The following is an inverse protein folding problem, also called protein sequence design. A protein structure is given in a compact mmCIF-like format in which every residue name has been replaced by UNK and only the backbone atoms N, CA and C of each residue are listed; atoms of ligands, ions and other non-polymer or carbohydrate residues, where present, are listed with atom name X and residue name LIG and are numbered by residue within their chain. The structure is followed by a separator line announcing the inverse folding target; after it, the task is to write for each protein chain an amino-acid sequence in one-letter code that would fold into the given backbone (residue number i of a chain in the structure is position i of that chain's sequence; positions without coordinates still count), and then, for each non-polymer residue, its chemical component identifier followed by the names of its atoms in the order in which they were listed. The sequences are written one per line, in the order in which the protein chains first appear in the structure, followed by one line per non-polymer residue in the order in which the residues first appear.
data_IF_623274382297
#
_entry.id   IF_623274382297
#
_cell.length_a   1.000
_cell.length_b   1.000
_cell.length_c   1.000
_cell.angle_alpha   90.00
_cell.angle_beta   90.00
_cell.angle_gamma   90.00
#
_symmetry.space_group_name_H-M   'P 1'
#
loop_
_entity.id
_entity.type
_entity.pdbx_description
1 polymer ?
#
# COMPACT_ATOMS: atom_id res chain seq x y z
N UNK A 1 32.78 -2.66 -8.73
CA UNK A 1 33.98 -1.87 -8.85
C UNK A 1 33.67 -0.37 -8.54
N UNK A 2 33.19 0.34 -9.68
CA UNK A 2 32.49 1.56 -10.17
C UNK A 2 31.38 2.12 -9.53
N UNK A 3 30.16 1.57 -9.53
CA UNK A 3 29.32 2.01 -8.95
C UNK A 3 28.97 1.90 -7.16
N UNK A 4 29.73 1.37 -6.74
CA UNK A 4 29.79 1.15 -5.21
C UNK A 4 30.91 1.80 -4.52
N UNK A 5 31.96 2.31 -5.51
CA UNK A 5 32.86 3.09 -4.81
C UNK A 5 33.63 2.67 -2.89
N UNK A 6 34.39 1.16 -3.66
CA UNK A 6 34.78 0.62 -2.42
C UNK A 6 36.41 1.45 -2.59
N UNK A 7 36.02 2.43 -1.73
CA UNK A 7 37.28 3.35 -1.45
C UNK A 7 37.61 4.11 -2.79
N UNK A 8 36.39 4.93 -3.37
CA UNK A 8 36.86 5.94 -4.47
C UNK A 8 35.24 6.73 -4.50
N UNK A 9 35.51 7.72 -5.17
CA UNK A 9 34.45 8.43 -5.63
C UNK A 9 33.61 7.40 -6.77
N UNK A 10 32.24 7.06 -6.52
CA UNK A 10 31.48 6.53 -7.84
C UNK A 10 31.83 7.09 -9.19
N UNK A 11 32.97 5.96 -10.06
CA UNK A 11 32.59 6.47 -12.02
C UNK A 11 31.15 5.93 -12.19
N UNK A 12 30.62 6.17 -11.93
CA UNK A 12 29.03 5.76 -12.74
C UNK A 12 29.45 5.99 -14.28
N UNK A 13 29.94 7.03 -15.35
CA UNK A 13 30.12 7.10 -16.83
C UNK A 13 30.88 5.21 -17.11
N UNK A 14 32.27 4.94 -16.36
CA UNK A 14 32.82 3.94 -16.46
C UNK A 14 31.53 2.72 -16.29
N UNK A 15 31.00 2.70 -15.11
CA UNK A 15 30.24 2.00 -14.63
C UNK A 15 29.33 1.36 -15.79
N UNK A 16 28.72 2.59 -16.58
CA UNK A 16 27.39 2.52 -17.20
C UNK A 16 27.81 1.68 -18.95
N UNK A 17 29.54 2.11 -19.23
CA UNK A 17 29.60 1.92 -20.25
C UNK A 17 30.64 0.24 -20.01
N UNK A 18 30.36 -0.21 -19.01
CA UNK A 18 31.68 -1.66 -18.46
C UNK A 18 30.13 -2.63 -18.58
N UNK A 19 28.72 -2.21 -17.53
CA UNK A 19 27.53 -2.53 -18.07
C UNK A 19 27.10 -3.17 -19.54
N UNK A 20 26.99 -1.45 -20.52
CA UNK A 20 26.89 -1.78 -21.84
C UNK A 20 27.45 -2.64 -22.77
N UNK A 21 28.89 -2.73 -22.23
CA UNK A 21 29.66 -4.19 -22.78
C UNK A 21 29.38 -5.16 -22.52
N UNK A 22 29.36 -5.64 -21.17
CA UNK A 22 29.26 -6.65 -20.82
C UNK A 22 27.79 -7.32 -20.86
N UNK A 23 26.34 -6.39 -20.82
CA UNK A 23 24.79 -7.04 -21.28
C UNK A 23 25.00 -7.06 -23.05
N UNK A 24 25.53 -6.19 -23.64
CA UNK A 24 25.90 -6.72 -25.03
C UNK A 24 26.90 -8.48 -25.27
N UNK A 25 27.72 -8.29 -24.65
CA UNK A 25 27.71 -9.96 -24.07
C UNK A 25 26.86 -10.94 -23.94
N UNK A 26 25.91 -10.34 -23.13
CA UNK A 26 25.01 -11.34 -23.23
C UNK A 26 24.63 -11.32 -21.70
N UNK A 27 25.48 -10.73 -20.79
CA UNK A 27 25.62 -10.94 -19.26
C UNK A 27 24.55 -10.28 -18.48
N UNK A 28 23.29 -10.96 -18.32
CA UNK A 28 21.78 -10.82 -17.59
C UNK A 28 21.78 -9.97 -16.19
N UNK A 29 22.81 -9.50 -15.27
CA UNK A 29 23.41 -9.15 -14.65
C UNK A 29 23.00 -7.45 -14.87
N UNK A 30 24.41 -7.68 -15.80
CA UNK A 30 24.12 -6.16 -16.39
C UNK A 30 23.37 -5.89 -17.28
N UNK A 31 22.16 -6.45 -17.84
CA UNK A 31 21.60 -5.85 -18.61
C UNK A 31 20.15 -5.39 -17.52
N UNK A 32 20.20 -6.07 -16.40
CA UNK A 32 18.66 -5.78 -15.14
C UNK A 32 19.85 -5.02 -14.83
N UNK A 33 21.06 -4.18 -14.23
CA UNK A 33 21.69 -3.04 -13.29
C UNK A 33 21.32 -1.88 -14.72
N UNK A 34 21.76 -2.24 -16.34
CA UNK A 34 21.76 -1.15 -17.29
C UNK A 34 20.04 -0.52 -17.22
N UNK A 35 19.15 -1.76 -16.89
CA UNK A 35 17.67 -1.16 -17.32
C UNK A 35 17.52 -0.20 -15.65
N UNK A 36 17.98 -0.71 -15.05
CA UNK A 36 17.76 0.11 -13.22
C UNK A 36 18.32 1.80 -13.71
N UNK A 37 19.31 1.88 -14.44
CA UNK A 37 19.59 3.39 -14.46
C UNK A 37 19.46 3.80 -15.62
N UNK A 38 18.40 3.59 -16.29
CA UNK A 38 17.63 4.11 -17.52
C UNK A 38 16.18 4.14 -16.96
N UNK A 39 16.17 3.77 -15.97
CA UNK A 39 14.85 3.73 -15.37
C UNK A 39 14.64 4.74 -14.54
N UNK A 40 15.79 4.93 -13.73
CA UNK A 40 16.25 5.84 -12.60
C UNK A 40 16.82 7.36 -13.20
N UNK A 41 16.92 7.39 -14.37
CA UNK A 41 18.03 8.12 -14.80
C UNK A 41 19.49 8.49 -14.01
N UNK A 42 20.02 7.81 -13.19
CA UNK A 42 21.29 7.39 -12.66
C UNK A 42 22.39 7.52 -13.73
N UNK A 43 22.90 8.47 -13.88
CA UNK A 43 23.74 8.53 -14.78
C UNK A 43 23.87 8.60 -15.98
N UNK A 44 22.65 8.20 -16.40
CA UNK A 44 21.72 8.40 -18.18
C UNK A 44 20.86 9.39 -18.22
N UNK A 45 20.23 9.56 -19.44
CA UNK A 45 19.12 10.48 -19.08
C UNK A 45 18.04 9.24 -18.62
N UNK A 46 17.37 9.46 -18.18
CA UNK A 46 15.94 8.34 -17.87
C UNK A 46 15.23 8.37 -19.06
N UNK A 47 14.79 7.08 -19.26
CA UNK A 47 14.15 6.52 -20.42
C UNK A 47 13.51 5.00 -20.28
N UNK A 48 12.76 5.34 -20.55
CA UNK A 48 11.45 3.93 -19.57
C UNK A 48 11.60 2.74 -20.94
N UNK A 49 11.48 3.36 -21.87
CA UNK A 49 11.60 2.36 -23.29
C UNK A 49 12.97 1.81 -23.26
N UNK A 50 14.08 2.26 -23.13
CA UNK A 50 15.41 1.48 -22.96
C UNK A 50 15.50 0.74 -21.84
N UNK A 51 15.15 1.34 -20.62
CA UNK A 51 15.15 0.24 -19.56
C UNK A 51 13.89 -0.72 -19.69
N UNK A 52 13.29 -0.75 -20.29
CA UNK A 52 12.60 -1.97 -20.71
C UNK A 52 13.02 -2.61 -21.33
N UNK A 53 13.86 -2.67 -22.56
CA UNK A 53 14.70 -3.40 -23.87
C UNK A 53 15.72 -3.91 -22.62
N UNK A 54 16.56 -3.23 -21.96
CA UNK A 54 17.44 -4.23 -21.26
C UNK A 54 17.00 -5.26 -20.36
N UNK A 55 15.86 -4.99 -19.60
CA UNK A 55 15.20 -5.83 -19.34
C UNK A 55 14.50 -6.95 -19.48
N UNK A 56 13.93 -7.17 -20.93
CA UNK A 56 13.49 -7.77 -21.79
C UNK A 56 14.78 -9.07 -21.93
N UNK A 57 15.80 -8.63 -22.19
CA UNK A 57 17.23 -8.92 -22.73
C UNK A 57 17.92 -9.94 -21.26
N UNK A 58 18.07 -9.41 -20.10
CA UNK A 58 18.26 -9.93 -18.71
C UNK A 58 16.83 -10.98 -18.97
N UNK A 59 15.68 -10.47 -18.54
CA UNK A 59 14.46 -11.70 -18.21
C UNK A 59 14.54 -12.86 -19.25
N UNK A 60 14.65 -12.82 -20.54
CA UNK A 60 14.59 -13.92 -21.53
C UNK A 60 15.57 -14.50 -21.20
N UNK A 61 17.21 -14.38 -20.65
CA UNK A 61 18.08 -14.96 -19.98
C UNK A 61 17.82 -15.53 -18.59
N UNK A 62 16.89 -15.40 -18.05
CA UNK A 62 15.90 -16.28 -16.87
C UNK A 62 17.14 -15.46 -15.74
N UNK A 63 16.72 -13.82 -15.94
CA UNK A 63 16.98 -13.78 -14.94
C UNK A 63 15.91 -12.83 -13.70
N UNK A 64 15.84 -13.15 -12.36
CA UNK A 64 14.65 -12.99 -11.87
C UNK A 64 14.38 -11.80 -11.48
N UNK A 65 15.18 -11.23 -10.95
CA UNK A 65 15.50 -9.84 -10.39
C UNK A 65 14.85 -9.19 -11.79
N UNK A 66 15.12 -9.15 -13.18
CA UNK A 66 15.08 -8.74 -14.32
C UNK A 66 13.45 -9.11 -14.79
N UNK A 67 12.84 -10.10 -14.29
CA UNK A 67 11.45 -11.01 -14.82
C UNK A 67 10.67 -10.05 -13.98
N UNK A 68 11.26 -9.87 -12.75
CA UNK A 68 9.74 -9.03 -11.86
C UNK A 68 9.94 -7.37 -12.08
N UNK A 69 10.84 -7.07 -12.64
CA UNK A 69 11.11 -5.74 -12.77
C UNK A 69 9.93 -5.77 -14.22
N UNK A 70 10.08 -6.51 -15.06
CA UNK A 70 9.51 -6.00 -16.54
C UNK A 70 7.96 -6.71 -15.83
N UNK A 71 7.63 -7.16 -15.13
CA UNK A 71 6.39 -7.74 -14.50
C UNK A 71 6.09 -6.34 -13.97
N UNK A 72 6.46 -5.76 -13.19
CA UNK A 72 5.82 -4.31 -12.23
C UNK A 72 5.80 -3.08 -13.71
N UNK A 73 6.92 -3.76 -14.26
CA UNK A 73 6.51 -2.08 -15.49
C UNK A 73 4.91 -2.63 -16.35
N UNK A 74 4.83 -3.85 -16.40
CA UNK A 74 3.56 -4.16 -16.89
C UNK A 74 2.28 -4.02 -16.11
N UNK A 75 2.34 -4.20 -14.71
CA UNK A 75 1.40 -4.00 -13.76
C UNK A 75 1.06 -2.60 -13.49
N UNK A 76 1.96 -1.99 -13.69
CA UNK A 76 2.12 -0.34 -13.38
C UNK A 76 1.64 0.68 -14.56
N UNK A 77 2.05 -0.35 -15.16
CA UNK A 77 1.69 0.73 -16.90
C UNK A 77 3.07 1.90 -17.11
N UNK A 78 4.27 1.71 -16.48
CA UNK A 78 5.80 2.61 -16.87
C UNK A 78 6.21 1.84 -17.79
N UNK A 79 6.33 3.58 -18.99
CA UNK A 79 7.18 3.38 -20.18
C UNK A 79 6.24 3.13 -21.47
N UNK A 80 4.91 2.34 -20.54
CA UNK A 80 4.05 1.56 -21.44
C UNK A 80 2.35 0.90 -20.99
N UNK A 81 1.51 0.71 -21.89
CA UNK A 81 0.19 0.24 -21.53
C UNK A 81 0.54 -0.67 -20.13
N UNK A 82 -0.56 -0.55 -19.61
CA UNK A 82 -0.60 -1.10 -18.68
C UNK A 82 -1.24 -2.84 -19.01
N UNK A 83 -0.60 -3.60 -18.51
CA UNK A 83 -0.96 -5.53 -19.12
C UNK A 83 -0.80 -6.23 -18.12
N UNK A 84 -1.68 -6.46 -17.52
CA UNK A 84 -1.66 -7.29 -16.28
C UNK A 84 -1.65 -9.27 -16.58
N UNK A 85 -1.58 -9.94 -17.74
CA UNK A 85 -1.88 -10.97 -18.45
C UNK A 85 0.13 -10.97 -18.32
N UNK A 86 0.49 -10.06 -18.89
CA UNK A 86 1.82 -10.48 -19.22
C UNK A 86 2.43 -9.82 -18.06
N UNK A 87 2.31 -9.16 -17.08
CA UNK A 87 2.79 -8.88 -15.61
C UNK A 87 2.62 -10.22 -14.67
N UNK A 88 1.57 -10.80 -14.95
CA UNK A 88 1.62 -12.43 -14.30
C UNK A 88 2.78 -13.01 -14.80
N UNK A 89 2.72 -13.79 -16.20
CA UNK A 89 4.05 -14.06 -16.73
C UNK A 89 4.73 -14.14 -16.06
N UNK A 90 5.16 -12.86 -16.38
CA UNK A 90 6.88 -12.63 -15.81
C UNK A 90 7.25 -12.38 -14.43
N UNK A 91 5.78 -12.22 -13.58
CA UNK A 91 6.32 -12.92 -12.57
C UNK A 91 6.01 -14.46 -12.20
N UNK A 92 5.38 -15.23 -12.58
CA UNK A 92 5.27 -16.09 -12.53
C UNK A 92 6.57 -17.12 -13.13
N UNK A 93 7.55 -16.63 -14.20
CA UNK A 93 8.98 -16.89 -14.36
C UNK A 93 9.60 -17.01 -13.27
N UNK A 94 9.44 -15.81 -12.57
CA UNK A 94 11.00 -15.47 -11.60
C UNK A 94 10.35 -15.87 -9.80
N UNK A 95 8.51 -16.16 -9.67
CA UNK A 95 7.97 -16.95 -8.75
C UNK A 95 8.61 -18.13 -8.27
N UNK A 96 8.54 -19.19 -9.98
CA UNK A 96 9.11 -20.38 -10.14
C UNK A 96 10.35 -21.06 -9.36
N UNK A 97 10.93 -19.50 -9.91
CA UNK A 97 12.89 -19.56 -9.30
C UNK A 97 12.87 -19.33 -7.63
N UNK A 98 11.65 -19.15 -7.16
CA UNK A 98 11.61 -18.63 -6.02
C UNK A 98 11.95 -17.13 -5.72
N UNK A 99 12.03 -16.73 -6.34
CA UNK A 99 12.12 -14.87 -5.78
C UNK A 99 10.54 -14.31 -5.42
N UNK A 100 10.92 -14.22 -4.13
CA UNK A 100 10.07 -14.36 -3.02
C UNK A 100 9.11 -13.02 -3.52
N UNK A 101 9.61 -11.70 -4.08
CA UNK A 101 9.44 -10.16 -4.40
C UNK A 101 8.36 -10.42 -5.50
N UNK A 102 8.31 -11.61 -6.70
CA UNK A 102 7.68 -12.25 -7.91
C UNK A 102 6.77 -12.85 -7.30
N UNK A 103 7.29 -13.90 -6.25
CA UNK A 103 5.98 -14.82 -5.72
C UNK A 103 4.82 -13.78 -4.79
N UNK A 104 5.41 -12.86 -4.25
CA UNK A 104 4.48 -11.96 -3.29
C UNK A 104 3.46 -11.06 -4.50
N UNK A 105 4.09 -10.53 -5.79
CA UNK A 105 3.34 -9.76 -6.60
C UNK A 105 2.68 -11.00 -7.42
N UNK A 106 2.60 -12.50 -8.13
CA UNK A 106 1.51 -13.12 -8.67
C UNK A 106 0.80 -13.58 -7.29
N UNK A 107 0.78 -13.85 -6.32
CA UNK A 107 0.24 -13.48 -4.81
C UNK A 107 -1.19 -12.66 -4.82
N UNK A 108 -0.73 -11.48 -4.63
CA UNK A 108 -1.73 -10.35 -5.30
C UNK A 108 -2.44 -10.32 -6.29
N UNK A 109 -1.75 -10.85 -7.50
CA UNK A 109 -2.48 -10.70 -8.99
C UNK A 109 -3.74 -11.79 -8.59
N UNK A 110 -3.53 -12.98 -7.98
CA UNK A 110 -4.19 -13.99 -8.06
C UNK A 110 -5.73 -13.40 -6.88
N UNK A 111 -5.14 -12.81 -5.82
CA UNK A 111 -6.11 -12.24 -4.85
C UNK A 111 -6.77 -11.55 -5.33
N UNK A 112 -6.54 -11.02 -6.67
CA UNK A 112 -7.34 -9.44 -6.95
C UNK A 112 -8.18 -10.25 -8.21
N UNK A 113 -7.49 -10.88 -9.26
CA UNK A 113 -8.01 -11.49 -10.42
C UNK A 113 -7.83 -10.76 -11.61
N UNK A 114 -6.23 -10.16 -11.34
CA UNK A 114 -5.80 -9.40 -12.30
C UNK A 114 -4.58 -10.06 -13.55
N UNK A 115 -5.08 -9.99 -14.32
CA UNK A 115 -4.53 -10.86 -15.47
C UNK A 115 -4.38 -12.29 -15.54
N UNK A 116 -5.34 -12.72 -14.43
CA UNK A 116 -5.27 -14.19 -13.83
C UNK A 116 -6.79 -14.27 -13.21
N UNK A 117 -7.42 -15.56 -13.78
CA UNK A 117 -8.56 -15.85 -12.46
C UNK A 117 -8.50 -15.24 -11.01
N UNK A 118 -9.03 -15.20 -10.54
CA UNK A 118 -9.26 -14.49 -9.16
C UNK A 118 -9.29 -16.06 -8.60
N UNK A 119 -8.09 -16.36 -7.58
CA UNK A 119 -8.12 -17.37 -6.78
C UNK A 119 -7.24 -17.28 -5.75
N UNK A 120 -8.07 -17.44 -4.81
CA UNK A 120 -7.28 -16.42 -3.11
C UNK A 120 -6.65 -17.93 -2.69
N UNK A 121 -6.73 -19.20 -3.49
CA UNK A 121 -6.18 -20.50 -2.61
C UNK A 121 -4.61 -20.51 -3.14
N UNK A 122 -4.43 -20.12 -4.56
CA UNK A 122 -3.24 -20.13 -5.38
C UNK A 122 -2.91 -18.69 -4.98
N UNK A 123 -3.39 -17.87 -4.67
CA UNK A 123 -2.84 -16.44 -3.55
C UNK A 123 -1.97 -16.45 -2.54
N UNK A 124 -2.94 -17.80 -1.74
CA UNK A 124 -2.23 -17.60 -0.04
C UNK A 124 -1.06 -18.94 -0.56
N UNK A 125 -1.21 -19.77 -1.60
CA UNK A 125 0.09 -20.57 -1.93
C UNK A 125 1.39 -20.15 -2.46
N UNK A 126 1.22 -18.62 -3.07
CA UNK A 126 2.20 -17.97 -3.60
C UNK A 126 2.75 -16.94 -2.03
N UNK A 127 1.96 -17.05 -1.32
CA UNK A 127 2.36 -15.87 -0.22
C UNK A 127 3.08 -16.53 0.85
N UNK A 128 2.49 -17.70 1.12
CA UNK A 128 3.44 -18.54 1.90
C UNK A 128 4.75 -19.16 1.51
N UNK A 129 4.87 -19.22 0.03
CA UNK A 129 6.02 -19.56 -0.78
C UNK A 129 7.45 -18.64 -0.21
N UNK A 130 6.72 -16.76 -0.44
CA UNK A 130 7.11 -15.77 -0.43
C UNK A 130 7.90 -15.25 1.75
N UNK A 131 6.66 -15.76 2.49
CA UNK A 131 6.70 -15.19 3.47
C UNK A 131 7.80 -16.81 4.30
N UNK A 132 8.00 -17.44 3.79
CA UNK A 132 8.66 -18.95 4.62
C UNK A 132 9.93 -18.99 3.85
N UNK A 133 10.40 -18.32 2.88
CA UNK A 133 11.34 -18.48 1.81
C UNK A 133 12.62 -17.66 2.99
N UNK A 134 13.31 -19.10 3.53
CA UNK A 134 14.61 -18.70 3.54
C UNK A 134 16.19 -19.20 2.50
N UNK A 135 16.95 -17.58 2.39
CA UNK A 135 17.67 -17.83 1.46
C UNK A 135 18.52 -18.67 1.94
N UNK A 136 19.53 -19.42 1.06
CA UNK A 136 20.09 -20.79 1.97
C UNK A 136 21.85 -20.04 2.44
N UNK A 137 22.28 -18.83 1.94
CA UNK A 137 23.40 -17.87 2.28
C UNK A 137 23.07 -17.03 3.14
N UNK A 138 23.53 -16.39 4.03
CA UNK A 138 24.08 -15.73 5.16
C UNK A 138 23.17 -15.05 6.10
N UNK A 139 23.32 -15.45 7.05
CA UNK A 139 23.25 -15.34 8.82
C UNK A 139 22.11 -14.94 9.83
N UNK A 140 20.96 -14.40 8.86
CA UNK A 140 19.88 -13.68 9.09
C UNK A 140 18.55 -13.32 8.03
N UNK A 141 18.03 -14.52 7.40
CA UNK A 141 16.54 -14.16 6.64
C UNK A 141 15.50 -14.38 6.83
N UNK A 142 15.03 -13.11 7.26
CA UNK A 142 13.67 -13.36 7.22
C UNK A 142 12.72 -12.88 6.03
N UNK A 143 11.90 -13.98 6.29
CA UNK A 143 10.80 -14.32 4.89
C UNK A 143 10.46 -12.66 4.54
N UNK A 144 9.64 -12.66 2.82
CA UNK A 144 9.26 -11.51 2.42
C UNK A 144 8.40 -10.89 3.43
N UNK A 145 8.02 -9.86 4.08
CA UNK A 145 7.14 -8.67 4.92
C UNK A 145 6.19 -8.58 4.18
N UNK A 146 5.89 -8.11 3.24
CA UNK A 146 4.88 -8.19 2.23
C UNK A 146 3.76 -8.95 2.07
N UNK A 147 4.61 -10.31 1.82
CA UNK A 147 3.62 -12.00 2.12
C UNK A 147 3.21 -11.70 2.81
N UNK A 148 4.18 -11.77 4.38
CA UNK A 148 3.93 -11.96 5.65
C UNK A 148 2.28 -11.37 6.21
N UNK A 149 2.29 -10.15 6.08
CA UNK A 149 1.34 -9.26 5.70
C UNK A 149 0.19 -9.47 5.34
N UNK A 150 0.50 -10.53 4.19
CA UNK A 150 -0.78 -10.59 2.95
C UNK A 150 -1.65 -11.78 3.54
N UNK A 151 -0.56 -12.62 3.72
CA UNK A 151 -1.15 -13.99 4.76
C UNK A 151 -1.69 -13.79 5.67
N UNK A 152 -1.72 -12.92 6.95
CA UNK A 152 -2.01 -12.02 8.11
C UNK A 152 -3.76 -11.90 7.64
N UNK A 153 -3.64 -11.24 6.66
CA UNK A 153 -4.69 -10.54 5.90
C UNK A 153 -5.53 -11.61 5.65
N UNK A 154 -5.28 -12.84 4.77
CA UNK A 154 -5.74 -13.90 4.41
C UNK A 154 -6.74 -14.99 5.00
N UNK A 155 -5.92 -14.98 6.43
CA UNK A 155 -6.36 -15.82 7.72
C UNK A 155 -7.51 -14.99 8.55
N UNK A 156 -6.63 -13.27 8.40
CA UNK A 156 -7.73 -12.97 9.19
C UNK A 156 -9.08 -12.88 8.58
N UNK A 157 -9.62 -12.42 7.15
CA UNK A 157 -10.57 -12.77 6.66
C UNK A 157 -11.32 -13.66 6.13
N UNK A 158 -10.07 -15.01 5.97
CA UNK A 158 -10.61 -16.63 5.50
C UNK A 158 -10.62 -16.13 4.06
N UNK A 159 -9.70 -15.41 3.97
CA UNK A 159 -9.81 -15.74 1.76
C UNK A 159 -8.92 -16.18 1.61
N UNK A 160 -8.96 -17.46 0.59
CA UNK A 160 -8.39 -19.04 0.17
C UNK A 160 -7.57 -19.83 1.65
N UNK A 161 -7.64 -19.25 3.16
CA UNK A 161 -7.59 -20.28 3.76
C UNK A 161 -8.57 -20.46 5.04
N UNK A 162 -9.50 -21.12 5.36
CA UNK A 162 -10.31 -21.27 7.08
C UNK A 162 -9.48 -20.01 7.85
N UNK A 163 -10.31 -19.18 7.87
CA UNK A 163 -10.31 -18.01 9.08
C UNK A 163 -9.81 -18.40 10.25
N UNK A 164 -8.62 -18.08 10.54
CA UNK A 164 -7.79 -18.61 11.84
C UNK A 164 -7.31 -16.80 12.52
N UNK A 165 -7.81 -16.27 13.45
CA UNK A 165 -6.66 -15.11 13.99
C UNK A 165 -5.41 -15.08 14.84
N UNK A 166 -4.95 -16.34 15.08
CA UNK A 166 -3.74 -17.16 15.95
C UNK A 166 -2.61 -17.07 14.57
N UNK A 167 -2.83 -17.67 13.36
CA UNK A 167 -2.28 -17.64 12.18
C UNK A 167 -1.93 -16.18 11.62
N UNK A 168 -3.01 -15.41 11.51
CA UNK A 168 -2.75 -13.67 11.51
C UNK A 168 -1.85 -13.04 11.90
N UNK A 169 -2.62 -13.16 13.34
CA UNK A 169 -1.55 -12.89 14.27
C UNK A 169 -0.43 -13.15 14.32
N UNK A 170 0.23 -14.36 14.24
CA UNK A 170 1.44 -14.59 14.16
C UNK A 170 2.40 -13.88 12.69
N UNK A 171 1.87 -13.96 12.08
CA UNK A 171 1.92 -13.68 10.39
C UNK A 171 2.90 -11.69 10.46
N UNK A 172 1.38 -11.10 11.35
CA UNK A 172 1.73 -10.06 11.72
C UNK A 172 2.78 -9.67 12.21
N UNK A 173 2.77 -10.53 13.34
CA UNK A 173 3.89 -10.04 14.20
C UNK A 173 5.75 -10.30 13.33
N UNK A 174 5.52 -11.29 12.34
CA UNK A 174 6.72 -11.78 11.84
C UNK A 174 6.69 -10.60 10.99
N UNK A 175 6.36 -10.04 9.92
CA UNK A 175 6.22 -9.15 9.23
C UNK A 175 6.69 -7.77 10.20
N UNK A 176 5.97 -7.58 11.46
CA UNK A 176 6.30 -6.16 12.34
C UNK A 176 7.48 -6.48 12.77
N UNK A 177 8.08 -7.31 12.95
CA UNK A 177 9.33 -7.79 13.56
C UNK A 177 10.68 -6.62 11.91
N UNK A 178 9.84 -6.94 11.00
CA UNK A 178 11.13 -6.62 10.30
C UNK A 178 9.87 -5.12 9.61
N UNK A 179 9.53 -4.25 10.64
CA UNK A 179 9.18 -3.15 10.41
C UNK A 179 8.59 -2.45 9.30
N UNK A 180 7.55 -3.93 9.02
CA UNK A 180 6.09 -3.48 7.98
C UNK A 180 5.31 -2.97 8.69
N UNK A 181 4.94 -1.41 8.54
CA UNK A 181 3.95 -0.36 8.61
C UNK A 181 2.61 -0.95 8.66
N UNK A 182 2.09 -1.24 8.10
CA UNK A 182 0.52 -1.91 7.82
C UNK A 182 0.62 -3.41 8.54
N UNK A 183 1.39 -3.96 8.58
CA UNK A 183 1.21 -5.55 9.29
C UNK A 183 1.56 -4.93 11.19
N UNK A 184 2.13 -3.91 11.60
CA UNK A 184 2.22 -3.44 12.33
C UNK A 184 0.93 -3.14 13.04
N UNK A 185 0.29 -1.85 12.45
CA UNK A 185 -1.14 -1.38 12.15
C UNK A 185 -1.82 -2.54 12.94
N UNK A 186 -2.19 -3.74 11.92
CA UNK A 186 -3.21 -4.27 11.53
C UNK A 186 -2.79 -5.33 12.98
N UNK A 187 -1.98 -5.70 13.47
CA UNK A 187 -1.27 -6.05 14.51
C UNK A 187 -2.13 -5.70 16.05
N UNK A 188 -1.95 -4.19 15.27
CA UNK A 188 -2.88 -3.21 16.58
C UNK A 188 -4.09 -3.60 16.76
N UNK A 189 -4.55 -3.47 15.26
CA UNK A 189 -6.47 -3.94 15.48
C UNK A 189 -6.44 -5.32 16.09
N UNK A 190 -5.63 -6.07 15.73
CA UNK A 190 -6.21 -7.53 16.81
C UNK A 190 -5.83 -7.30 18.30
N UNK A 191 -4.78 -7.03 18.58
CA UNK A 191 -5.15 -6.20 20.19
C UNK A 191 -6.16 -5.23 20.77
N UNK A 192 -6.49 -4.39 19.55
CA UNK A 192 -7.96 -3.49 20.09
C UNK A 192 -8.95 -4.50 20.23
N UNK A 193 -9.44 -5.49 19.05
CA UNK A 193 -10.37 -6.72 18.94
C UNK A 193 -10.29 -7.25 20.53
N UNK A 194 -9.09 -7.45 21.01
CA UNK A 194 -8.60 -8.46 21.90
C UNK A 194 -8.88 -7.97 23.22
N UNK A 195 -9.21 -6.76 23.15
CA UNK A 195 -9.23 -5.37 24.49
C UNK A 195 -8.04 -5.59 25.43
N UNK A 196 -6.95 -5.24 24.51
CA UNK A 196 -5.47 -5.21 25.16
C UNK A 196 -5.30 -3.89 24.57
N UNK A 197 -5.77 -2.79 25.08
CA UNK A 197 -5.36 -1.69 24.53
C UNK A 197 -4.18 -0.92 24.78
N UNK A 198 -3.23 -1.58 25.71
CA UNK A 198 -2.07 -0.97 26.32
C UNK A 198 -1.12 -0.79 25.05
N UNK A 199 -0.93 -2.36 24.47
CA UNK A 199 -1.15 -2.97 23.85
C UNK A 199 -1.14 -2.66 21.77
N UNK A 200 -2.40 -2.63 22.06
CA UNK A 200 -2.57 -2.05 20.67
C UNK A 200 -2.29 -0.71 20.48
N UNK A 201 -1.86 0.45 21.51
CA UNK A 201 -1.57 1.74 21.38
C UNK A 201 -0.58 2.05 21.17
N UNK A 202 0.46 0.75 21.68
CA UNK A 202 1.96 1.14 21.66
C UNK A 202 2.13 0.57 20.08
N UNK A 203 1.49 -0.78 19.55
CA UNK A 203 1.23 -1.04 18.30
C UNK A 203 1.30 0.30 17.09
N UNK A 204 0.60 1.19 17.40
CA UNK A 204 0.03 2.05 16.39
C UNK A 204 1.16 3.34 16.65
N UNK A 205 1.47 3.21 17.94
CA UNK A 205 2.47 4.19 17.54
C UNK A 205 3.63 3.92 16.54
N UNK A 206 4.17 2.24 17.22
CA UNK A 206 5.11 1.91 16.13
C UNK A 206 4.94 2.08 14.91
N UNK A 207 3.64 1.79 14.60
CA UNK A 207 2.92 1.77 12.72
C UNK A 207 3.38 3.46 12.13
N UNK A 208 2.87 4.64 13.63
CA UNK A 208 2.56 5.55 12.89
C UNK A 208 4.58 6.18 12.92
N UNK A 209 5.10 5.56 13.59
CA UNK A 209 6.47 5.84 13.13
C UNK A 209 7.43 5.91 12.27
N UNK A 210 6.95 4.03 11.63
CA UNK A 210 7.07 3.75 10.74
C UNK A 210 6.57 4.58 8.91
N UNK A 211 5.13 5.77 9.48
CA UNK A 211 4.86 6.36 8.45
C UNK A 211 3.29 5.80 8.37
N UNK A 212 2.77 4.88 8.89
CA UNK A 212 1.42 4.18 8.57
C UNK A 212 0.32 5.10 9.16
N UNK A 213 -0.37 5.98 8.17
CA UNK A 213 -1.35 7.17 8.17
C UNK A 213 -2.59 6.27 9.22
N UNK A 214 -3.10 5.11 8.69
CA UNK A 214 -4.06 4.52 9.44
C UNK A 214 -3.89 4.46 11.23
N UNK A 215 -2.67 4.05 11.55
CA UNK A 215 -2.08 4.07 12.72
C UNK A 215 -2.21 5.78 13.56
N UNK A 216 -1.87 6.88 12.85
CA UNK A 216 -2.20 7.94 13.35
C UNK A 216 -3.45 7.72 13.55
N UNK A 217 -4.19 7.99 12.64
CA UNK A 217 -5.92 8.06 12.99
C UNK A 217 -6.33 7.25 13.77
N UNK A 218 -5.97 5.86 13.88
CA UNK A 218 -6.22 4.77 14.93
C UNK A 218 -5.79 5.57 16.46
N UNK A 219 -4.84 5.91 16.39
CA UNK A 219 -4.60 6.67 18.02
C UNK A 219 -5.38 8.01 17.83
N UNK A 220 -5.77 8.37 17.14
CA UNK A 220 -6.67 9.89 17.56
C UNK A 220 -8.27 9.27 18.05
N UNK A 221 -8.42 8.10 17.24
CA UNK A 221 -9.55 7.32 17.86
C UNK A 221 -9.56 6.89 19.25
N UNK A 222 -8.06 6.34 19.38
CA UNK A 222 -7.93 5.38 21.04
C UNK A 222 -8.56 6.78 21.83
N UNK A 223 -7.47 8.24 21.54
CA UNK A 223 -7.79 9.30 22.13
C UNK A 223 -9.40 9.72 22.81
N UNK A 224 -10.26 9.95 21.32
CA UNK A 224 -11.89 9.99 21.24
C UNK A 224 -12.05 9.16 22.39
N UNK A 225 -12.00 7.69 22.48
CA UNK A 225 -12.41 6.66 23.25
C UNK A 225 -11.86 6.41 24.75
N UNK A 226 -11.07 7.03 24.91
CA UNK A 226 -10.16 6.71 26.23
C UNK A 226 -9.83 5.71 26.16
N UNK A 227 -9.67 4.96 25.22
CA UNK A 227 -8.69 3.30 25.18
C UNK A 227 -7.41 3.29 25.03
N UNK A 228 -6.88 2.48 26.54
CA UNK A 228 -5.74 2.17 26.76
C UNK A 228 -5.16 4.10 26.98
N UNK A 229 -5.34 5.07 26.88
CA UNK A 229 -5.16 5.98 27.80
C UNK A 229 -6.79 7.10 28.11
N UNK A 230 -6.34 7.63 29.08
CA UNK A 230 -7.23 8.81 29.19
C UNK A 230 -7.86 9.39 28.08
N UNK A 231 -9.06 9.86 28.05
CA UNK A 231 -9.46 10.82 27.14
C UNK A 231 -9.17 11.96 26.96
N UNK A 232 -8.54 12.28 25.81
CA UNK A 232 -7.78 13.69 25.62
C UNK A 232 -8.10 14.60 24.54
N UNK A 233 -8.63 15.24 24.44
CA UNK A 233 -9.64 15.72 23.18
C UNK A 233 -8.26 17.03 22.29
N UNK A 234 -7.26 16.99 22.86
CA UNK A 234 -6.17 17.88 22.38
C UNK A 234 -5.56 16.58 21.73
N UNK A 235 -4.84 15.91 22.12
CA UNK A 235 -4.24 14.56 21.85
C UNK A 235 -5.17 14.20 20.35
N UNK A 236 -6.45 13.95 20.38
CA UNK A 236 -7.64 13.70 19.54
C UNK A 236 -7.49 14.49 18.13
N UNK A 237 -7.84 15.80 18.54
CA UNK A 237 -7.25 16.50 17.58
C UNK A 237 -6.06 16.65 16.47
N UNK A 238 -4.93 16.82 17.32
CA UNK A 238 -3.81 16.37 16.72
C UNK A 238 -3.41 15.35 16.06
N UNK A 239 -3.87 14.31 16.01
CA UNK A 239 -3.64 12.98 15.53
C UNK A 239 -4.63 12.99 14.38
N UNK A 240 -6.10 13.30 14.14
CA UNK A 240 -6.82 13.56 13.34
C UNK A 240 -6.53 14.81 12.06
N UNK A 241 -5.72 15.87 13.03
CA UNK A 241 -5.47 16.86 11.88
C UNK A 241 -3.93 16.65 10.89
N UNK A 242 -3.37 15.59 11.68
CA UNK A 242 -1.81 15.08 11.14
C UNK A 242 -2.36 13.99 10.06
N UNK A 243 -3.15 13.48 10.53
CA UNK A 243 -4.02 12.44 8.95
C UNK A 243 -4.87 13.17 7.81
N UNK A 244 -5.30 13.96 8.23
CA UNK A 244 -6.17 14.93 7.81
C UNK A 244 -4.93 15.81 6.48
N UNK A 245 -3.88 16.03 7.21
CA UNK A 245 -2.73 16.94 6.75
C UNK A 245 -1.88 16.25 5.27
N UNK A 246 -2.15 14.49 5.43
CA UNK A 246 -1.94 13.65 4.76
C UNK A 246 -3.04 12.87 3.59
N UNK A 247 -4.22 14.48 3.80
CA UNK A 247 -5.65 13.93 3.09
C UNK A 247 -6.25 12.53 3.54
N UNK A 248 -5.70 11.71 4.50
CA UNK A 248 -6.30 10.47 4.82
C UNK A 248 -7.99 10.98 4.75
N UNK A 249 -8.71 10.07 3.99
CA UNK A 249 -10.42 10.36 3.85
C UNK A 249 -11.21 10.36 4.87
N UNK A 250 -11.41 9.40 6.56
CA UNK A 250 -11.42 9.10 7.36
C UNK A 250 -11.58 10.37 8.23
N UNK A 251 -10.06 10.70 8.39
CA UNK A 251 -9.51 12.30 9.00
C UNK A 251 -10.15 13.30 8.65
N UNK A 252 -10.31 13.12 7.39
CA UNK A 252 -10.92 14.57 6.68
C UNK A 252 -12.40 14.54 7.27
N UNK A 253 -13.02 13.50 7.25
CA UNK A 253 -14.66 13.62 7.27
C UNK A 253 -14.76 13.65 9.10
N UNK A 254 -13.65 13.65 9.89
CA UNK A 254 -13.71 13.25 11.17
C UNK A 254 -13.42 14.82 11.76
N UNK A 255 -12.18 15.18 10.80
CA UNK A 255 -12.51 16.83 10.86
C UNK A 255 -13.53 17.68 10.85
N UNK A 256 -14.09 17.47 9.77
CA UNK A 256 -15.48 18.13 9.23
C UNK A 256 -16.40 17.99 10.02
N UNK A 257 -16.35 16.59 10.44
CA UNK A 257 -18.12 16.64 11.74
C UNK A 257 -17.14 17.28 13.31
N UNK A 258 -16.05 17.38 13.03
CA UNK A 258 -15.52 18.02 14.49
C UNK A 258 -15.98 20.26 14.24
N UNK A 259 -15.40 20.55 13.17
CA UNK A 259 -15.85 21.51 13.11
C UNK A 259 -17.50 22.00 12.92
N UNK A 260 -18.16 21.03 12.11
CA UNK A 260 -19.74 21.66 12.13
C UNK A 260 -20.19 21.65 13.52
N UNK A 261 -19.68 20.61 14.06
CA UNK A 261 -20.54 20.46 15.88
C UNK A 261 -19.67 21.31 16.65
N UNK A 262 -19.05 21.95 16.77
CA UNK A 262 -18.00 22.98 17.73
C UNK A 262 -17.48 21.82 18.63
N UNK A 263 -17.40 21.16 18.72
CA UNK A 263 -16.62 19.82 19.87
C UNK A 263 -15.50 20.15 19.85
N UNK A 264 -14.37 20.47 21.00
CA UNK A 264 -13.29 20.45 21.09
C UNK A 264 -12.80 21.85 20.47
N UNK A 265 -13.13 22.09 19.36
CA UNK A 265 -12.77 23.19 18.24
C UNK A 265 -13.84 23.96 17.80
N UNK A 266 -13.21 25.36 17.77
CA UNK A 266 -14.37 26.10 17.22
C UNK A 266 -15.00 26.22 16.03
N UNK A 267 -16.73 26.03 16.02
CA UNK A 267 -17.08 26.09 14.31
C UNK A 267 -16.81 26.53 13.63
N UNK A 268 -16.72 25.83 12.46
CA UNK A 268 -15.63 26.67 11.27
C UNK A 268 -16.58 26.02 10.17
N UNK A 269 -17.73 26.16 9.77
CA UNK A 269 -18.38 25.46 8.42
C UNK A 269 -17.74 25.44 6.89
N UNK A 270 -17.02 26.87 7.10
CA UNK A 270 -15.88 26.85 5.63
C UNK A 270 -14.77 25.68 5.32
N UNK A 271 -13.94 25.64 6.57
CA UNK A 271 -13.07 24.55 7.12
C UNK A 271 -13.94 23.47 7.03
N UNK A 272 -15.27 23.03 7.51
CA UNK A 272 -15.63 21.84 6.98
C UNK A 272 -15.78 21.27 6.54
N UNK A 273 -16.69 22.33 5.12
CA UNK A 273 -17.05 22.40 3.82
C UNK A 273 -15.86 21.76 2.81
N UNK A 274 -14.55 22.18 2.86
CA UNK A 274 -13.17 22.15 2.40
C UNK A 274 -12.90 20.82 2.85
N UNK A 275 -12.63 20.39 4.05
CA UNK A 275 -12.53 18.65 4.33
C UNK A 275 -13.44 17.47 3.80
N UNK A 276 -14.79 18.01 4.35
CA UNK A 276 -15.93 17.29 3.49
C UNK A 276 -15.52 17.01 1.69
N UNK A 277 -15.20 18.33 1.02
CA UNK A 277 -14.78 18.29 -0.40
C UNK A 277 -13.55 17.19 -0.57
N UNK A 278 -12.85 17.53 0.13
CA UNK A 278 -11.57 16.91 0.34
C UNK A 278 -11.71 15.10 -0.11
N UNK A 279 -12.53 14.85 1.29
CA UNK A 279 -13.06 13.43 0.95
C UNK A 279 -13.95 13.02 -0.07
N UNK A 280 -14.77 13.99 -0.42
CA UNK A 280 -15.81 13.51 -1.27
C UNK A 280 -15.01 13.57 -2.65
N UNK A 281 -13.77 14.40 -3.05
CA UNK A 281 -13.18 14.02 -4.52
C UNK A 281 -12.30 12.40 -4.30
N UNK A 282 -12.19 12.20 -3.18
CA UNK A 282 -11.43 11.12 -2.98
C UNK A 282 -12.48 9.83 -3.24
N UNK A 283 -13.47 10.12 -3.09
CA UNK A 283 -14.99 9.12 -3.32
C UNK A 283 -14.96 8.68 -2.15
N UNK A 284 -14.72 9.07 -0.86
CA UNK A 284 -15.39 8.78 0.63
C UNK A 284 -16.97 9.25 0.45
N UNK A 285 -17.79 8.02 0.72
CA UNK A 285 -19.62 8.08 0.93
C UNK A 285 -19.74 9.13 2.04
N UNK A 286 -18.87 8.94 2.87
CA UNK A 286 -19.15 9.80 4.49
C UNK A 286 -19.22 11.55 3.60
N UNK A 287 -18.04 11.45 3.26
CA UNK A 287 -17.67 12.74 2.85
C UNK A 287 -18.47 13.65 2.12
N UNK A 288 -18.78 12.28 0.43
CA UNK A 288 -19.96 12.87 -0.65
C UNK A 288 -21.33 13.68 -0.04
N UNK A 289 -21.35 12.42 1.30
CA UNK A 289 -22.94 12.46 1.77
C UNK A 289 -22.83 14.19 2.94
N UNK A 290 -21.66 14.02 3.38
CA UNK A 290 -21.26 15.66 4.12
C UNK A 290 -21.57 16.63 3.42
N UNK A 291 -20.71 16.74 2.10
CA UNK A 291 -20.66 17.53 1.56
C UNK A 291 -22.42 17.81 0.71
N UNK A 292 -22.75 17.22 0.65
CA UNK A 292 -24.20 16.90 -0.15
C UNK A 292 -25.44 18.06 1.02
N UNK A 293 -25.31 17.36 2.37
CA UNK A 293 -25.18 18.19 3.85
C UNK A 293 -25.20 19.85 3.41
N UNK A 294 -23.68 20.17 3.35
CA UNK A 294 -23.33 21.03 3.48
C UNK A 294 -23.94 22.33 2.62
N UNK A 295 -23.87 21.79 1.15
CA UNK A 295 -25.09 22.30 0.04
C UNK A 295 -25.84 22.70 0.11
N UNK A 296 -26.90 21.32 0.97
CA UNK A 296 -28.55 21.63 1.04
C UNK A 296 -29.05 22.84 1.93
N UNK A 297 -28.09 22.62 3.44
CA UNK A 297 -27.57 23.90 4.12
C UNK A 297 -27.40 25.16 4.23
N UNK A 298 -26.60 24.98 2.88
CA UNK A 298 -25.68 26.28 2.90
C UNK A 298 -25.01 26.63 4.33
N UNK A 299 -24.39 25.58 4.68
CA UNK A 299 -23.25 25.42 5.37
C UNK A 299 -21.78 25.24 4.89
N UNK A 300 -20.98 26.73 5.00
CA UNK A 300 -19.77 27.37 4.38
C UNK A 300 -19.97 27.80 3.24
N UNK A 301 -20.96 27.36 2.52
CA UNK A 301 -21.24 27.87 0.92
C UNK A 301 -22.51 28.25 1.03
N UNK A 302 -22.99 28.62 -0.26
CA UNK A 302 -24.06 28.57 -0.88
C UNK A 302 -24.95 27.72 -0.93
N UNK A 303 -26.25 27.89 -0.89
CA UNK A 303 -27.17 26.61 -0.68
C UNK A 303 -27.14 26.24 -2.59
N UNK A 304 -27.27 25.15 -2.84
CA UNK A 304 -27.22 24.60 -4.08
C UNK A 304 -27.64 22.88 -4.22
N UNK A 305 -29.17 23.49 -4.15
CA UNK A 305 -29.71 21.48 -4.02
C UNK A 305 -29.25 20.66 -5.65
N UNK A 306 -28.98 21.12 -6.75
CA UNK A 306 -28.39 20.64 -7.63
C UNK A 306 -26.93 20.04 -7.40
N UNK A 307 -26.15 20.90 -6.44
CA UNK A 307 -25.08 20.12 -6.18
C UNK A 307 -25.08 18.98 -5.17
N UNK A 308 -26.01 19.41 -3.93
CA UNK A 308 -26.55 18.65 -3.21
C UNK A 308 -26.83 17.23 -3.78
N UNK A 309 -28.13 16.78 -4.42
CA UNK A 309 -28.68 16.02 -5.34
C UNK A 309 -27.54 15.36 -5.96
N UNK A 310 -26.56 15.86 -6.35
CA UNK A 310 -25.46 15.21 -7.19
C UNK A 310 -24.50 14.49 -6.27
N UNK A 311 -24.14 15.17 -5.15
CA UNK A 311 -23.38 14.75 -3.67
C UNK A 311 -24.20 12.94 -3.17
N UNK A 312 -25.27 13.24 -3.27
CA UNK A 312 -26.00 12.16 -2.36
C UNK A 312 -26.35 10.98 -3.43
N UNK A 313 -26.69 11.34 -4.70
CA UNK A 313 -26.21 10.09 -5.60
C UNK A 313 -25.10 9.38 -5.75
N UNK A 314 -24.17 10.19 -6.15
CA UNK A 314 -22.79 9.68 -5.78
C UNK A 314 -22.49 8.57 -5.05
N UNK A 315 -22.83 9.43 -3.24
CA UNK A 315 -22.58 8.45 -2.32
C UNK A 315 -23.63 7.25 -2.10
N UNK A 316 -24.90 7.12 -2.62
CA UNK A 316 -25.68 6.06 -2.67
C UNK A 316 -25.23 5.03 -3.79
N UNK A 317 -24.64 5.37 -4.74
CA UNK A 317 -24.36 4.64 -5.86
C UNK A 317 -23.46 3.35 -5.73
N UNK A 318 -22.41 4.18 -4.51
CA UNK A 318 -21.43 2.60 -3.80
C UNK A 318 -21.94 1.95 -2.97
N UNK A 319 -23.20 2.64 -2.07
CA UNK A 319 -23.85 1.72 -1.49
C UNK A 319 -24.57 0.68 -2.11
N UNK A 320 -24.77 1.09 -2.79
CA UNK A 320 -25.59 -0.08 -4.13
C UNK A 320 -24.66 -1.17 -4.66
N UNK A 321 -23.54 -0.91 -4.82
CA UNK A 321 -22.20 -1.43 -5.45
C UNK A 321 -21.97 -2.71 -4.14
N UNK A 322 -21.90 -1.92 -2.98
CA UNK A 322 -21.15 -2.65 -2.01
C UNK A 322 -21.93 -4.05 -1.64
N UNK A 323 -23.32 -3.50 -1.53
CA UNK A 323 -24.81 -4.23 -1.04
C UNK A 323 -24.10 -5.44 -2.32
N UNK A 324 -24.32 -5.08 -3.45
CA UNK A 324 -24.39 -6.63 -4.94
C UNK A 324 -23.36 -7.25 -4.82
N UNK A 325 -22.17 -7.19 -4.11
CA UNK A 325 -20.89 -8.06 -3.79
C UNK A 325 -21.16 -8.56 -2.68
N UNK A 326 -21.51 -8.73 -1.51
CA UNK A 326 -21.52 -9.27 -0.40
C UNK A 326 -23.29 -10.46 -0.07
N UNK A 327 -24.06 -10.44 -1.01
CA UNK A 327 -25.11 -11.16 -0.93
C UNK A 327 -24.77 -12.50 -2.44
N UNK A 328 -23.55 -12.51 -2.79
CA UNK A 328 -23.27 -13.75 -3.58
C UNK A 328 -22.39 -14.82 -3.19
#
# INVERSE_FOLDING_TARGET
MFENGLGREPDLPSAIYWYREAGNKGHADACNHLGRLYETGKGVQLDLAKATEWYIQAAERNHPDAQTNLGRLYEMGIGQARDFEKAAEWYKLAAEQGYSRAQNALGNLYYRGLGVELDCSKAVTWFLKAAEQVRMFKIYIQGNSNAQNNLGICYEEGKGVVKDFLQAKQYYQKAASNNHASATNNLGYLYLMEKLFKEAMNKFHIAASLGCIDAVFNLGTMYEAGLGVTKDSHMMVEYYEEAAGKNYPKALVKMAHLYCKGEYIETDYQKAFNYFKKAAEQGNDEGENGLGQMYELGLGVKTNLKEAIKWYIKSSKQVISWSSINEG
#
